data_IF_044521786232
#
_entry.id   IF_044521786232
#
_cell.length_a   1.000
_cell.length_b   1.000
_cell.length_c   1.000
_cell.angle_alpha   90.00
_cell.angle_beta   90.00
_cell.angle_gamma   90.00
#
_symmetry.space_group_name_H-M   'P 1'
#
loop_
_entity.id
_entity.type
_entity.pdbx_description
1 polymer ?
#
# COMPACT_ATOMS: atom_id res chain seq x y z
N UNK A 1 17.22 -3.27 12.62
CA UNK A 1 16.30 -2.40 12.57
C UNK A 1 15.20 -2.32 13.68
N UNK A 2 15.27 -0.87 13.44
CA UNK A 2 13.69 -0.85 14.40
C UNK A 2 12.43 -0.78 13.97
N UNK A 3 11.56 -0.48 14.85
CA UNK A 3 10.56 -0.82 14.06
C UNK A 3 9.54 0.78 13.49
N UNK A 4 10.35 1.45 14.10
CA UNK A 4 9.89 2.96 13.45
C UNK A 4 10.26 2.75 11.91
N UNK A 5 11.77 2.20 12.24
CA UNK A 5 12.64 2.12 10.81
C UNK A 5 11.57 1.61 9.45
N UNK A 6 10.99 0.19 10.29
CA UNK A 6 10.44 -0.68 9.43
C UNK A 6 8.62 0.06 9.30
N UNK A 7 8.74 0.61 9.92
CA UNK A 7 7.25 1.70 9.20
C UNK A 7 7.68 2.43 8.33
N UNK A 8 8.89 3.13 8.21
CA UNK A 8 9.35 3.96 7.33
C UNK A 8 9.16 3.59 5.99
N UNK A 9 9.91 2.11 6.01
CA UNK A 9 10.17 1.41 4.69
C UNK A 9 8.93 1.12 4.15
N UNK A 10 7.85 0.92 5.20
CA UNK A 10 6.55 0.66 4.43
C UNK A 10 6.28 1.85 4.02
N UNK A 11 5.99 2.85 4.49
CA UNK A 11 5.45 4.47 3.86
C UNK A 11 6.34 4.54 2.68
N UNK A 12 7.28 4.77 2.17
CA UNK A 12 8.44 4.39 0.87
C UNK A 12 7.24 3.34 -0.07
N UNK A 13 7.68 2.35 0.26
CA UNK A 13 7.30 0.79 -0.41
C UNK A 13 5.47 1.82 -0.62
N UNK A 14 4.93 1.77 0.42
CA UNK A 14 3.31 1.98 -0.28
C UNK A 14 3.33 3.40 -1.02
N UNK A 15 3.93 4.58 -0.54
CA UNK A 15 4.04 5.41 -1.77
C UNK A 15 4.27 5.38 -3.13
N UNK A 16 5.82 4.42 -3.49
CA UNK A 16 6.42 4.13 -4.73
C UNK A 16 5.76 3.27 -5.14
N UNK A 17 4.64 2.69 -4.83
CA UNK A 17 3.75 1.69 -5.55
C UNK A 17 2.81 2.59 -6.09
N UNK A 18 2.35 2.91 -5.47
CA UNK A 18 1.02 3.92 -5.83
C UNK A 18 1.09 5.39 -6.84
N UNK A 19 2.92 5.61 -6.57
CA UNK A 19 3.39 6.56 -7.74
C UNK A 19 3.26 5.33 -9.43
N UNK A 20 4.17 3.55 -9.11
CA UNK A 20 3.95 3.00 -10.10
C UNK A 20 2.43 2.91 -10.82
N UNK A 21 1.54 2.48 -9.83
CA UNK A 21 -0.07 2.15 -10.22
C UNK A 21 -0.55 3.35 -10.72
N UNK A 22 -0.25 4.75 -10.38
CA UNK A 22 -0.80 5.86 -11.04
C UNK A 22 -0.34 5.99 -12.42
N UNK A 23 0.58 5.61 -12.69
CA UNK A 23 1.57 6.07 -14.42
C UNK A 23 1.46 4.75 -14.90
N UNK A 24 0.92 3.79 -14.56
CA UNK A 24 0.65 2.11 -14.91
C UNK A 24 0.03 2.37 -16.46
N UNK A 25 -1.50 3.63 -16.37
CA UNK A 25 -2.32 3.45 -17.32
C UNK A 25 -1.60 4.15 -18.19
N UNK A 26 -1.09 5.22 -18.27
CA UNK A 26 -0.34 5.96 -18.95
C UNK A 26 1.01 5.00 -20.13
N UNK A 27 0.84 3.79 -19.35
CA UNK A 27 1.73 2.79 -20.28
C UNK A 27 1.40 2.19 -21.38
N UNK A 28 0.16 2.19 -21.42
CA UNK A 28 -0.58 1.42 -22.26
C UNK A 28 -0.47 0.48 -23.02
N UNK A 29 -0.40 -0.26 -21.79
CA UNK A 29 0.23 -1.83 -22.52
C UNK A 29 1.48 -1.89 -22.27
N UNK A 30 2.44 -0.83 -21.43
CA UNK A 30 4.36 -0.93 -21.56
C UNK A 30 4.39 -0.89 -23.02
N UNK A 31 3.68 0.10 -23.72
CA UNK A 31 3.80 0.23 -25.18
C UNK A 31 4.69 1.51 -24.95
N UNK A 32 4.53 2.43 -24.07
CA UNK A 32 4.73 3.70 -23.84
C UNK A 32 6.18 3.83 -23.23
N UNK A 33 7.34 4.57 -23.02
CA UNK A 33 8.47 4.02 -22.52
C UNK A 33 8.73 4.80 -21.31
N UNK A 34 8.27 5.98 -21.60
CA UNK A 34 8.91 7.06 -20.27
C UNK A 34 7.60 6.18 -19.35
N UNK A 35 6.15 6.71 -19.14
CA UNK A 35 5.52 5.69 -18.13
C UNK A 35 6.24 4.79 -17.50
N UNK A 36 6.46 3.54 -18.66
CA UNK A 36 6.82 1.93 -18.45
C UNK A 36 7.87 2.14 -17.81
N UNK A 37 9.17 2.83 -17.83
CA UNK A 37 10.17 3.13 -16.96
C UNK A 37 10.04 3.77 -15.41
N UNK A 38 8.68 4.88 -15.77
CA UNK A 38 8.25 5.15 -14.35
C UNK A 38 7.83 3.98 -13.29
N UNK A 39 6.97 3.33 -13.78
CA UNK A 39 6.19 2.48 -13.71
C UNK A 39 6.73 0.64 -12.95
N UNK A 40 7.90 0.54 -13.33
CA UNK A 40 8.94 -0.44 -13.41
C UNK A 40 9.79 -0.24 -12.32
N UNK A 41 10.15 0.87 -12.26
CA UNK A 41 11.09 1.60 -11.50
C UNK A 41 10.68 1.95 -9.80
N UNK A 42 9.32 2.34 -10.34
CA UNK A 42 8.83 2.43 -9.03
C UNK A 42 8.27 0.78 -8.03
N UNK A 43 7.69 0.34 -9.19
CA UNK A 43 7.39 -1.28 -8.76
C UNK A 43 8.56 -1.84 -8.17
N UNK A 44 9.97 -1.49 -8.90
CA UNK A 44 11.18 -2.34 -8.21
C UNK A 44 11.23 -1.87 -7.21
N UNK A 45 11.46 -0.53 -6.46
CA UNK A 45 11.61 0.17 -5.38
C UNK A 45 10.64 -0.49 -4.00
N UNK A 46 9.15 -0.42 -4.93
CA UNK A 46 8.35 -0.95 -3.69
C UNK A 46 8.87 -2.19 -3.19
N UNK A 47 8.71 -3.26 -3.76
CA UNK A 47 9.27 -4.60 -3.61
C UNK A 47 10.20 -4.73 -2.63
N UNK A 48 11.52 -3.77 -3.09
CA UNK A 48 12.39 -3.45 -2.24
C UNK A 48 12.23 -3.37 -0.94
N UNK A 49 11.51 -2.21 -0.64
CA UNK A 49 10.96 -1.47 0.81
C UNK A 49 10.51 -2.64 1.46
N UNK A 50 9.81 -3.14 1.14
CA UNK A 50 7.99 -4.21 1.27
C UNK A 50 9.07 -5.22 1.75
N UNK A 51 10.20 -5.65 1.17
CA UNK A 51 11.09 -7.27 1.42
C UNK A 51 11.92 -6.55 2.89
N UNK A 52 12.57 -5.21 2.86
CA UNK A 52 13.05 -4.99 4.31
C UNK A 52 11.90 -4.64 5.75
N UNK A 53 10.93 -4.14 4.97
CA UNK A 53 9.67 -4.03 6.45
C UNK A 53 9.63 -5.41 6.72
N UNK A 54 9.21 -6.46 5.92
CA UNK A 54 9.20 -7.87 6.44
C UNK A 54 9.45 -8.55 7.27
N UNK A 55 10.87 -7.62 7.59
CA UNK A 55 11.92 -8.67 8.24
C UNK A 55 11.37 -8.12 9.55
N UNK A 56 10.20 -6.97 10.58
CA UNK A 56 10.08 -6.17 11.48
C UNK A 56 8.37 -6.53 11.57
N UNK A 57 7.63 -6.08 10.73
CA UNK A 57 6.45 -6.27 10.48
C UNK A 57 5.62 -7.59 9.73
N UNK A 58 4.88 -8.35 10.43
CA UNK A 58 3.81 -9.26 10.31
C UNK A 58 3.31 -8.71 8.87
N UNK A 59 3.88 -10.21 7.86
CA UNK A 59 3.04 -9.62 6.52
C UNK A 59 1.69 -9.32 6.70
N UNK A 60 0.26 -9.82 7.43
CA UNK A 60 -0.97 -9.60 7.38
C UNK A 60 -0.91 -8.62 7.96
N UNK A 61 0.03 -7.88 8.68
CA UNK A 61 -0.32 -6.25 9.04
C UNK A 61 0.39 -5.45 8.28
N UNK A 62 1.70 -5.53 7.34
CA UNK A 62 2.00 -4.87 6.50
C UNK A 62 1.32 -4.82 5.13
N UNK A 63 0.92 -6.04 4.63
CA UNK A 63 -0.60 -6.11 3.65
C UNK A 63 -1.72 -5.07 4.27
N UNK A 64 -2.19 -5.24 5.15
CA UNK A 64 -3.71 -4.17 5.59
C UNK A 64 -3.12 -2.95 5.29
N UNK A 65 -1.80 -2.62 6.05
CA UNK A 65 -1.69 -0.85 5.90
C UNK A 65 -1.94 -0.51 4.76
N UNK A 66 -1.45 -1.35 3.92
CA UNK A 66 -0.75 -1.04 2.00
C UNK A 66 -2.25 -1.05 2.01
N UNK A 67 -3.37 -2.20 2.09
CA UNK A 67 -4.14 -2.21 1.34
C UNK A 67 -5.17 -0.75 1.96
N UNK A 68 -5.42 -0.36 3.09
CA UNK A 68 -6.00 0.77 3.43
C UNK A 68 -5.20 2.20 3.26
N UNK A 69 -3.93 2.15 3.29
CA UNK A 69 -3.28 3.97 2.95
C UNK A 69 -3.40 3.59 1.55
N UNK A 70 -2.99 2.73 0.67
CA UNK A 70 -2.78 2.94 -0.74
C UNK A 70 -3.89 2.91 -1.59
N UNK A 71 -5.21 2.50 -0.77
CA UNK A 71 -6.50 2.61 -1.51
C UNK A 71 -6.52 4.36 -1.82
N UNK A 72 -6.15 4.69 -0.22
CA UNK A 72 -6.73 6.29 0.10
C UNK A 72 -6.44 6.94 -1.29
N UNK A 73 -4.65 6.85 -0.84
CA UNK A 73 -3.45 7.20 -1.98
C UNK A 73 -3.82 7.49 -3.64
N UNK A 74 -4.49 6.04 -3.93
CA UNK A 74 -4.40 6.17 -5.33
C UNK A 74 -5.76 6.74 -5.37
N UNK A 75 -6.59 7.27 -4.93
CA UNK A 75 -7.74 7.74 -5.15
C UNK A 75 -8.05 9.03 -5.17
N UNK A 76 -6.94 9.43 -4.42
CA UNK A 76 -6.57 10.94 -4.39
C UNK A 76 -5.93 11.38 -5.57
N UNK A 77 -5.03 10.58 -6.06
CA UNK A 77 -3.97 11.11 -6.98
C UNK A 77 -4.78 10.72 -8.53
N UNK A 78 -5.94 9.93 -8.30
CA UNK A 78 -6.92 9.34 -9.52
C UNK A 78 -7.77 10.63 -9.29
N UNK A 79 -8.24 10.85 -8.79
CA UNK A 79 -8.97 12.13 -8.70
C UNK A 79 -8.59 13.59 -9.29
N UNK A 80 -7.25 13.69 -8.69
CA UNK A 80 -6.36 14.87 -9.18
C UNK A 80 -5.99 14.61 -11.17
N UNK A 81 -5.32 13.64 -10.99
CA UNK A 81 -4.90 13.38 -12.31
C UNK A 81 -5.78 12.98 -13.26
N UNK A 82 -6.75 12.10 -12.85
CA UNK A 82 -7.20 11.81 -14.05
C UNK A 82 -8.86 11.97 -14.04
N UNK A 83 -9.58 12.68 -13.06
CA UNK A 83 -10.91 13.00 -12.64
C UNK A 83 -11.21 12.23 -12.36
N UNK A 84 -11.01 11.04 -11.60
CA UNK A 84 -11.36 9.87 -11.51
C UNK A 84 -12.06 10.14 -10.06
N UNK A 85 -13.30 10.37 -9.52
CA UNK A 85 -13.79 10.96 -8.44
C UNK A 85 -14.79 9.97 -8.17
N UNK A 86 -14.39 9.12 -6.68
CA UNK A 86 -15.68 7.90 -6.31
C UNK A 86 -16.85 8.74 -6.31
N UNK A 87 -17.97 7.71 -5.83
CA UNK A 87 -18.86 8.12 -5.79
C UNK A 87 -19.45 8.27 -4.16
N UNK A 88 -20.52 8.35 -3.83
CA UNK A 88 -20.98 8.41 -2.38
C UNK A 88 -21.10 6.61 -1.73
N UNK A 89 -21.37 5.65 -2.83
CA UNK A 89 -21.26 4.23 -2.19
C UNK A 89 -19.92 3.81 -2.32
N UNK A 90 -18.82 4.80 -3.14
CA UNK A 90 -17.87 3.79 -2.97
C UNK A 90 -16.83 4.34 -2.00
N UNK A 91 -17.30 5.68 -1.79
CA UNK A 91 -16.52 6.41 -0.69
C UNK A 91 -16.93 5.37 0.77
N UNK A 92 -18.26 5.42 0.89
CA UNK A 92 -18.60 4.40 1.90
C UNK A 92 -17.70 3.17 2.44
N UNK A 93 -17.89 2.24 1.14
CA UNK A 93 -17.47 0.86 0.93
C UNK A 93 -15.73 1.07 1.21
N UNK A 94 -14.84 2.22 1.18
CA UNK A 94 -13.65 2.77 1.00
C UNK A 94 -13.61 2.53 3.10
N UNK A 95 -14.85 3.52 3.28
CA UNK A 95 -14.47 3.85 4.78
C UNK A 95 -14.85 1.99 5.86
N UNK A 96 -15.49 1.28 5.20
CA UNK A 96 -15.56 0.04 5.49
C UNK A 96 -14.16 -0.88 5.84
N UNK A 97 -13.56 -0.68 4.16
CA UNK A 97 -12.08 -1.21 4.21
C UNK A 97 -11.23 -0.20 5.49
N UNK A 98 -11.11 0.58 5.43
CA UNK A 98 -10.45 1.70 6.66
C UNK A 98 -10.23 0.60 7.68
N UNK A 99 -12.10 0.56 7.95
CA UNK A 99 -11.94 0.29 9.29
C UNK A 99 -11.42 -0.86 9.52
N UNK A 100 -11.64 -2.02 8.40
CA UNK A 100 -11.13 -3.18 8.93
C UNK A 100 -9.81 -3.36 9.02
N UNK A 101 -8.92 -2.47 8.08
CA UNK A 101 -7.70 -2.31 8.39
C UNK A 101 -7.12 -2.31 10.12
N UNK A 102 -8.27 -1.16 10.56
CA UNK A 102 -7.79 -0.36 12.16
C UNK A 102 -8.00 -2.02 12.74
N UNK A 103 -9.27 -2.59 12.89
CA UNK A 103 -9.14 -3.66 13.85
C UNK A 103 -8.71 -5.16 13.53
N UNK A 104 -7.98 -4.98 12.31
CA UNK A 104 -6.78 -6.14 11.80
C UNK A 104 -5.88 -5.68 12.89
N UNK A 105 -5.53 -4.26 12.93
CA UNK A 105 -4.01 -4.30 13.47
C UNK A 105 -4.76 -4.34 15.65
N UNK A 106 -5.45 -4.33 15.29
CA UNK A 106 -5.68 -4.70 16.73
C UNK A 106 -5.78 -5.55 16.89
N UNK A 107 -6.53 -6.42 16.60
CA UNK A 107 -6.31 -8.18 16.75
C UNK A 107 -5.03 -8.16 17.34
N UNK A 108 -4.39 -8.15 15.88
CA UNK A 108 -2.60 -8.60 16.13
C UNK A 108 -2.03 -8.06 17.11
N UNK A 109 -2.06 -6.75 17.25
CA UNK A 109 -1.40 -6.17 18.55
C UNK A 109 -2.01 -6.89 19.86
N UNK A 110 -3.48 -7.46 20.05
CA UNK A 110 -3.89 -8.02 21.21
C UNK A 110 -3.74 -10.09 21.36
N UNK A 111 -3.81 -10.03 20.40
CA UNK A 111 -3.79 -11.89 19.98
C UNK A 111 -2.03 -11.93 19.89
N UNK A 112 -1.31 -11.37 19.54
CA UNK A 112 -0.28 -11.64 19.03
C UNK A 112 0.65 -12.35 20.11
N UNK A 113 0.79 -13.88 20.14
CA UNK A 113 1.24 -14.20 20.93
C UNK A 113 2.45 -14.62 20.69
N UNK A 114 2.51 -15.07 20.89
CA UNK A 114 3.12 -16.39 20.57
C UNK A 114 3.76 -15.77 19.70
N UNK A 115 4.67 -16.08 19.44
CA UNK A 115 5.17 -16.14 18.67
C UNK A 115 5.41 -17.21 18.24
N UNK A 116 4.82 -17.75 18.50
CA UNK A 116 4.75 -18.78 17.44
C UNK A 116 4.49 -18.69 16.58
N UNK A 117 3.60 -18.65 17.41
CA UNK A 117 2.56 -18.86 17.19
C UNK A 117 2.45 -17.84 15.94
N UNK A 118 3.14 -17.90 16.54
CA UNK A 118 2.99 -17.97 15.90
C UNK A 118 3.16 -17.85 14.60
N UNK A 119 3.75 -18.17 15.35
CA UNK A 119 4.26 -18.56 14.88
C UNK A 119 3.99 -18.71 14.65
#
# INVERSE_FOLDING_TARGET
>A
MSIIVAYLFLSIAIVTEVIGTIYLRDTEGFTRLTPSIITALSYAASFYFISLTLKQIPVAVSYAIWSGVGLILINIFASIKYDQTPNTITTVGMGFIILGVVLVNFCLLYTSPSPRDNT
#
